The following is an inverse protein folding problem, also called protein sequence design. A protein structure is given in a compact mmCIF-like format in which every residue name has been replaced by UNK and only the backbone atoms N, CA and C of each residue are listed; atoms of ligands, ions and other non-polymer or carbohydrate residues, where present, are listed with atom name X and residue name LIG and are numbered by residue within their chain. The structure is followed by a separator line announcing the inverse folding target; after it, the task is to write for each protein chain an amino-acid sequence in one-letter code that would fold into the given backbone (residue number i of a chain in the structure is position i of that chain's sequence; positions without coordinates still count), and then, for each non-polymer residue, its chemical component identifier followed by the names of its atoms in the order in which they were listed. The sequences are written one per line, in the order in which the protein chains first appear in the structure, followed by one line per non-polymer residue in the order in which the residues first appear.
data_IF_820877967917
#
_entry.id   IF_820877967917
#
_cell.length_a   1.000
_cell.length_b   1.000
_cell.length_c   1.000
_cell.angle_alpha   90.00
_cell.angle_beta   90.00
_cell.angle_gamma   90.00
#
_symmetry.space_group_name_H-M   'P 1'
#
loop_
_entity.id
_entity.type
_entity.pdbx_description
1 polymer ?
#
# COMPACT_ATOMS: atom_id res chain seq x y z
N UNK A 1 -28.64 -11.51 17.61
CA UNK A 1 -27.83 -11.14 16.28
C UNK A 1 -26.93 -9.77 16.85
N UNK A 2 -26.07 -9.45 17.19
CA UNK A 2 -25.14 -8.22 17.26
C UNK A 2 -24.44 -8.03 15.64
N UNK A 3 -24.89 -7.02 15.22
CA UNK A 3 -24.38 -6.77 14.06
C UNK A 3 -22.51 -6.98 14.13
N UNK A 4 -22.16 -8.30 13.52
CA UNK A 4 -20.65 -8.29 13.32
C UNK A 4 -19.92 -7.16 12.51
N UNK A 5 -21.00 -6.94 11.45
CA UNK A 5 -20.40 -5.96 10.69
C UNK A 5 -19.98 -4.81 11.22
N UNK A 6 -20.34 -4.60 12.15
CA UNK A 6 -20.56 -3.41 13.16
C UNK A 6 -19.12 -3.27 14.21
N UNK A 7 -18.63 -4.44 14.53
CA UNK A 7 -17.26 -4.67 15.35
C UNK A 7 -16.03 -4.49 14.37
N UNK A 8 -16.00 -5.84 13.11
CA UNK A 8 -14.75 -5.71 12.60
C UNK A 8 -14.79 -4.23 12.03
N UNK A 9 -15.48 -3.54 11.90
CA UNK A 9 -15.47 -1.59 11.03
C UNK A 9 -14.62 -0.96 12.36
N UNK A 10 -15.34 -1.26 13.41
CA UNK A 10 -15.00 -0.53 14.59
C UNK A 10 -13.72 -0.93 14.86
N UNK A 11 -13.04 -2.18 14.54
CA UNK A 11 -11.64 -2.04 15.06
C UNK A 11 -10.47 -1.58 14.14
N UNK A 12 -11.41 -2.08 12.65
CA UNK A 12 -10.44 -0.99 12.04
C UNK A 12 -10.27 0.84 12.00
N UNK A 13 -11.66 1.17 12.32
CA UNK A 13 -11.19 2.80 12.49
C UNK A 13 -10.46 2.84 13.91
N UNK A 14 -10.17 1.89 15.20
CA UNK A 14 -9.73 2.08 16.20
C UNK A 14 -8.16 2.22 16.30
N UNK A 15 -7.69 0.50 15.14
CA UNK A 15 -6.26 0.75 14.82
C UNK A 15 -5.79 1.80 13.91
N UNK A 16 -6.30 2.40 13.13
CA UNK A 16 -6.25 3.18 11.76
C UNK A 16 -6.03 4.84 13.21
N UNK A 17 -6.88 4.84 13.28
CA UNK A 17 -6.37 6.27 14.92
C UNK A 17 -5.61 6.01 15.42
N UNK A 18 -5.29 4.83 16.26
CA UNK A 18 -3.93 4.43 16.78
C UNK A 18 -2.70 4.87 16.24
N UNK A 19 -2.67 4.30 14.98
CA UNK A 19 -1.68 4.31 14.04
C UNK A 19 -1.16 5.53 13.50
N UNK A 20 -2.41 6.84 13.10
CA UNK A 20 -2.33 7.51 13.06
C UNK A 20 -1.73 8.60 14.24
N UNK A 21 -2.01 8.31 15.54
CA UNK A 21 -1.56 9.30 16.55
C UNK A 21 -0.01 8.37 16.63
N UNK A 22 0.28 7.31 16.53
CA UNK A 22 1.57 6.80 17.01
C UNK A 22 2.78 7.10 16.07
N UNK A 23 1.94 7.82 14.93
CA UNK A 23 3.09 7.93 13.50
C UNK A 23 2.79 9.13 13.09
N UNK A 24 2.54 10.27 13.89
CA UNK A 24 2.55 11.57 13.23
C UNK A 24 2.96 12.22 12.57
N UNK A 25 3.91 11.42 12.44
CA UNK A 25 5.28 12.24 11.39
C UNK A 25 5.00 11.71 9.66
N UNK A 26 3.90 10.47 10.02
CA UNK A 26 3.39 10.13 8.26
C UNK A 26 2.15 11.43 7.90
N UNK A 27 2.71 11.60 7.14
CA UNK A 27 1.62 13.01 6.63
C UNK A 27 0.54 12.37 5.57
N UNK A 28 0.66 11.71 4.87
CA UNK A 28 0.11 10.87 3.75
C UNK A 28 0.08 9.86 3.13
N UNK A 29 -0.11 8.57 3.75
CA UNK A 29 0.21 7.27 3.35
C UNK A 29 -1.45 6.52 3.12
N UNK A 30 -1.78 6.60 1.22
CA UNK A 30 -3.19 5.99 1.08
C UNK A 30 -3.18 4.11 1.41
N UNK A 31 -2.06 4.12 1.35
CA UNK A 31 -1.85 1.89 1.85
C UNK A 31 -2.31 2.05 2.85
N UNK A 32 -2.35 3.08 3.79
CA UNK A 32 -2.61 2.22 5.39
C UNK A 32 -4.14 1.84 5.20
N UNK A 33 -5.44 2.17 5.01
CA UNK A 33 -6.78 1.43 5.51
C UNK A 33 -6.59 0.24 4.79
N UNK A 34 -6.51 0.24 3.34
CA UNK A 34 -5.79 -1.12 2.96
C UNK A 34 -5.26 -2.13 3.76
N UNK A 35 -3.53 -1.81 3.96
CA UNK A 35 -3.34 -2.50 4.91
C UNK A 35 -3.77 -2.66 5.77
N UNK A 36 -4.80 -1.97 7.09
CA UNK A 36 -5.38 -2.98 7.99
C UNK A 36 -6.17 -3.48 8.04
N UNK A 37 -6.70 -3.23 6.98
CA UNK A 37 -8.24 -3.85 6.36
C UNK A 37 -7.75 -5.28 6.26
N UNK A 38 -6.60 -4.96 4.99
CA UNK A 38 -5.61 -7.31 4.86
C UNK A 38 -5.74 -7.64 6.12
N UNK A 39 -5.36 -6.98 6.82
CA UNK A 39 -4.38 -7.61 8.42
C UNK A 39 -5.40 -7.70 9.24
N UNK A 40 -6.33 -7.27 9.60
CA UNK A 40 -7.86 -7.85 10.36
C UNK A 40 -8.59 -8.94 9.80
N UNK A 41 -8.47 -9.26 8.14
CA UNK A 41 -8.78 -10.47 8.03
C UNK A 41 -8.48 -11.47 7.91
N UNK A 42 -6.84 -11.73 8.81
CA UNK A 42 -6.29 -12.39 8.99
C UNK A 42 -5.83 -12.61 10.49
N UNK A 43 -5.59 -11.53 11.31
CA UNK A 43 -4.94 -11.48 12.48
C UNK A 43 -5.84 -10.91 13.18
N UNK A 44 -5.62 -11.52 14.59
CA UNK A 44 -6.32 -10.60 15.76
C UNK A 44 -6.06 -9.03 15.85
N UNK A 45 -7.04 -8.04 16.29
CA UNK A 45 -6.58 -6.99 16.31
C UNK A 45 -5.11 -6.14 17.09
N UNK A 46 -4.87 -6.94 17.73
CA UNK A 46 -3.49 -7.02 18.92
C UNK A 46 -2.52 -7.38 17.54
N UNK A 47 -2.51 -8.01 17.29
CA UNK A 47 -1.59 -8.78 15.95
C UNK A 47 -1.70 -8.11 15.13
N UNK A 48 -2.57 -7.61 14.48
CA UNK A 48 -2.76 -6.46 13.11
C UNK A 48 -1.91 -5.19 13.63
N UNK A 49 -2.09 -4.65 14.68
CA UNK A 49 -1.46 -3.36 15.11
C UNK A 49 -0.25 -3.67 15.46
N UNK A 50 0.44 -4.27 15.85
CA UNK A 50 1.84 -5.00 15.93
C UNK A 50 2.74 -5.13 14.45
N UNK A 51 1.92 -5.52 14.06
CA UNK A 51 1.92 -5.97 12.24
C UNK A 51 2.47 -4.48 11.68
N UNK A 52 1.72 -3.93 11.36
CA UNK A 52 0.98 -2.42 10.65
C UNK A 52 1.96 -1.64 11.47
N UNK A 53 2.34 -1.64 12.97
CA UNK A 53 3.27 -0.86 13.10
C UNK A 53 5.02 -0.97 12.88
N UNK A 54 5.06 -2.29 12.43
CA UNK A 54 6.51 -2.83 12.48
C UNK A 54 6.51 -2.19 10.80
N UNK A 55 5.68 -2.52 9.90
CA UNK A 55 5.67 -2.59 8.41
C UNK A 55 5.97 -0.91 8.05
N UNK A 56 5.11 0.15 9.35
CA UNK A 56 5.55 1.28 8.90
C UNK A 56 6.66 1.90 9.28
N UNK A 57 7.55 0.83 10.28
CA UNK A 57 8.82 1.39 10.85
C UNK A 57 9.73 1.17 9.80
N UNK A 58 9.53 0.11 9.49
CA UNK A 58 10.60 -0.55 7.99
C UNK A 58 10.49 0.53 6.91
N UNK A 59 9.17 1.40 6.89
CA UNK A 59 9.39 1.85 5.66
C UNK A 59 9.68 3.26 6.45
N UNK A 60 9.24 3.62 7.34
CA UNK A 60 9.90 4.97 7.81
C UNK A 60 11.15 4.89 7.70
N UNK A 61 11.86 4.15 8.51
CA UNK A 61 13.75 4.00 8.60
C UNK A 61 14.44 3.34 6.90
N UNK A 62 13.53 2.93 6.45
CA UNK A 62 14.29 2.80 4.90
C UNK A 62 14.68 4.00 3.97
N UNK A 63 15.84 4.39 3.97
CA UNK A 63 16.12 5.70 2.80
C UNK A 63 15.89 5.73 1.32
N UNK A 64 15.53 4.21 1.00
CA UNK A 64 15.32 3.65 -0.23
C UNK A 64 14.49 2.99 -0.48
N UNK A 65 13.56 2.72 -1.58
CA UNK A 65 12.61 1.68 -1.77
C UNK A 65 13.64 0.47 -2.34
N UNK A 66 14.93 -0.09 -2.42
CA UNK A 66 15.41 -1.15 -2.38
C UNK A 66 17.11 0.04 -2.10
N UNK A 67 17.66 -1.08 -0.98
CA UNK A 67 19.34 -1.22 -0.89
C UNK A 67 19.81 -2.11 -0.85
N UNK A 68 21.01 -2.47 -1.41
CA UNK A 68 21.86 -3.56 -1.79
C UNK A 68 22.12 -4.10 -0.34
N UNK A 69 21.74 -3.41 1.08
CA UNK A 69 21.53 -4.04 2.51
C UNK A 69 20.83 -5.11 2.63
N UNK A 70 19.26 -4.97 1.62
CA UNK A 70 17.72 -5.81 1.80
C UNK A 70 16.74 -5.17 2.83
N UNK A 71 16.77 -3.73 2.47
CA UNK A 71 16.49 -2.44 3.57
C UNK A 71 15.28 -1.77 2.14
N UNK A 72 13.86 -2.77 2.15
CA UNK A 72 12.99 -1.95 1.27
C UNK A 72 11.76 -1.52 2.36
N UNK A 73 11.83 0.01 1.43
CA UNK A 73 10.41 0.51 1.87
C UNK A 73 9.36 -0.17 1.23
N UNK A 74 8.81 -0.50 1.92
CA UNK A 74 7.23 -1.43 1.69
C UNK A 74 5.85 0.06 1.55
N UNK A 75 6.28 1.15 2.11
CA UNK A 75 5.22 1.94 2.11
C UNK A 75 5.57 3.57 1.75
N UNK A 76 5.11 3.69 0.78
CA UNK A 76 5.04 5.48 0.38
C UNK A 76 4.67 5.68 1.36
N UNK A 77 5.28 6.65 2.67
CA UNK A 77 4.58 7.26 3.62
C UNK A 77 4.48 8.77 3.95
N UNK A 78 4.89 9.38 2.79
CA UNK A 78 4.07 10.92 1.83
C UNK A 78 3.56 10.93 0.80
N UNK A 79 3.30 11.76 0.55
CA UNK A 79 2.91 12.20 -0.86
C UNK A 79 3.70 12.04 -1.98
N UNK A 80 5.04 12.47 -1.88
CA UNK A 80 6.50 12.61 -2.64
C UNK A 80 6.90 11.45 -2.84
N UNK A 81 6.86 10.49 -1.89
CA UNK A 81 7.20 9.33 -1.84
C UNK A 81 6.50 8.08 -2.90
N UNK A 82 4.94 8.54 -2.76
CA UNK A 82 3.37 8.04 -3.67
C UNK A 82 4.01 8.52 -5.00
N UNK A 83 4.39 9.75 -5.24
CA UNK A 83 4.27 9.89 -6.75
C UNK A 83 5.31 9.17 -7.09
N UNK A 84 6.78 9.55 -6.22
CA UNK A 84 8.06 8.72 -6.76
C UNK A 84 8.37 7.10 -7.39
N UNK A 85 6.86 6.62 -6.35
CA UNK A 85 7.15 5.33 -6.68
C UNK A 85 5.86 5.13 -8.08
N UNK A 86 4.98 5.45 -8.28
CA UNK A 86 4.17 6.16 -9.69
C UNK A 86 5.06 6.25 -10.81
N UNK A 87 6.14 7.11 -10.56
CA UNK A 87 7.09 7.02 -11.58
C UNK A 87 7.78 6.46 -12.04
N UNK A 88 8.70 5.99 -10.91
CA UNK A 88 9.22 4.63 -10.97
C UNK A 88 8.90 3.51 -12.04
N UNK A 89 7.44 2.87 -11.28
CA UNK A 89 6.68 2.19 -12.28
C UNK A 89 6.33 2.48 -13.66
N UNK A 90 6.03 3.55 -14.36
CA UNK A 90 5.52 4.28 -15.60
C UNK A 90 7.36 4.09 -16.22
N UNK A 91 8.04 4.91 -15.67
CA UNK A 91 10.14 4.32 -16.23
C UNK A 91 10.09 2.98 -16.35
N UNK A 92 9.94 1.96 -15.39
CA UNK A 92 10.27 0.59 -15.85
C UNK A 92 8.75 0.07 -16.96
N UNK A 93 7.91 0.42 -16.73
CA UNK A 93 6.84 -0.23 -18.09
C UNK A 93 7.43 0.24 -19.37
N UNK A 94 7.82 1.81 -19.07
CA UNK A 94 8.59 2.52 -20.46
C UNK A 94 10.18 1.59 -21.20
N UNK A 95 10.70 1.12 -20.04
CA UNK A 95 11.95 0.51 -20.19
C UNK A 95 11.85 -0.97 -20.58
N UNK A 96 10.55 -1.89 -19.88
CA UNK A 96 10.91 -3.35 -20.28
C UNK A 96 9.45 -3.46 -21.13
N UNK A 97 8.69 -3.18 -21.11
CA UNK A 97 7.43 -3.39 -21.90
C UNK A 97 7.16 -1.99 -22.61
N UNK A 98 8.21 -1.74 -23.25
CA UNK A 98 7.96 -0.61 -24.15
C UNK A 98 6.70 -0.83 -25.51
N UNK A 99 6.95 -1.68 -26.37
CA UNK A 99 5.94 -1.64 -26.79
C UNK A 99 3.96 -1.11 -26.54
N UNK A 100 4.33 -1.69 -24.99
CA UNK A 100 3.04 -1.57 -24.49
C UNK A 100 2.79 -0.60 -23.94
N UNK A 101 3.57 0.47 -23.82
CA UNK A 101 3.62 1.82 -23.11
C UNK A 101 3.63 2.58 -24.03
N UNK A 102 3.55 2.65 -25.32
CA UNK A 102 3.86 3.35 -26.82
C UNK A 102 1.80 3.33 -27.32
N UNK A 103 1.68 1.68 -27.01
CA UNK A 103 0.30 1.63 -27.73
C UNK A 103 -0.52 2.10 -26.36
N UNK A 104 -0.43 1.99 -25.11
CA UNK A 104 -1.42 2.73 -24.40
C UNK A 104 -1.36 4.13 -24.04
N UNK A 105 -0.12 4.88 -24.35
CA UNK A 105 -0.11 6.34 -24.90
C UNK A 105 -1.21 6.79 -26.01
N UNK A 106 -1.06 5.76 -27.17
CA UNK A 106 -1.83 6.19 -28.34
C UNK A 106 -3.36 5.90 -28.33
N UNK A 107 -3.61 5.09 -26.96
CA UNK A 107 -4.82 5.13 -26.60
C UNK A 107 -5.49 6.37 -25.63
N UNK A 108 -4.36 7.49 -25.15
CA UNK A 108 -4.71 8.17 -24.10
C UNK A 108 -4.54 7.34 -22.65
N UNK A 109 -3.82 6.21 -21.69
CA UNK A 109 -3.93 5.47 -21.16
C UNK A 109 -2.56 6.01 -20.42
N UNK A 110 -2.78 6.35 -19.37
CA UNK A 110 -1.77 6.91 -18.05
C UNK A 110 -1.06 5.52 -17.18
N UNK A 111 0.08 5.14 -17.55
CA UNK A 111 0.36 4.14 -16.48
C UNK A 111 1.02 4.37 -15.05
N UNK A 112 0.50 6.00 -14.99
CA UNK A 112 0.72 6.93 -13.36
C UNK A 112 -0.72 6.64 -12.91
N UNK A 113 -1.82 6.71 -13.60
CA UNK A 113 -3.19 6.99 -13.05
C UNK A 113 -3.56 4.93 -12.96
N UNK A 114 -3.01 3.93 -13.49
CA UNK A 114 -2.75 3.13 -13.16
C UNK A 114 -2.10 2.31 -11.34
N UNK A 115 -1.08 2.69 -11.56
CA UNK A 115 -0.25 2.29 -10.88
C UNK A 115 -0.95 3.30 -9.11
N UNK A 116 -1.43 4.74 -9.19
CA UNK A 116 -2.07 5.50 -7.87
C UNK A 116 -2.90 4.83 -7.75
N UNK A 117 -4.15 3.61 -8.79
CA UNK A 117 -5.12 2.83 -7.92
C UNK A 117 -4.63 1.88 -7.33
N UNK A 118 -3.52 0.89 -8.00
CA UNK A 118 -3.02 -0.36 -7.52
C UNK A 118 -2.15 -0.36 -6.36
N UNK A 119 -1.38 0.43 -6.07
CA UNK A 119 -0.45 0.35 -5.54
C UNK A 119 -0.75 0.40 -3.85
N UNK A 120 -1.74 1.81 -3.81
CA UNK A 120 -2.68 1.78 -2.19
C UNK A 120 -3.45 0.76 -2.05
N UNK A 121 -3.92 0.12 -3.00
CA UNK A 121 -4.61 -1.09 -3.09
C UNK A 121 -4.01 -2.22 -2.63
N UNK A 122 -2.70 -2.05 -2.58
CA UNK A 122 -2.37 -3.57 -2.75
C UNK A 122 -2.57 -4.75 -3.94
N UNK A 123 -3.26 -3.96 -5.06
CA UNK A 123 -4.01 -4.49 -6.08
C UNK A 123 -5.13 -5.28 -5.64
N UNK A 124 -5.61 -4.55 -4.69
CA UNK A 124 -6.81 -5.79 -3.78
C UNK A 124 -8.23 -5.03 -4.77
N UNK A 125 -8.44 -4.03 -5.30
CA UNK A 125 -8.97 -3.21 -6.30
C UNK A 125 -9.08 -3.67 -7.68
N UNK A 126 -7.95 -4.50 -7.69
CA UNK A 126 -7.70 -5.26 -9.46
C UNK A 126 -7.50 -6.44 -9.19
N UNK A 127 -7.83 -7.27 -8.57
CA UNK A 127 -7.07 -8.52 -8.62
C UNK A 127 -8.00 -9.42 -7.37
N UNK A 128 -8.56 -10.70 -7.63
CA UNK A 128 -9.29 -11.04 -6.05
C UNK A 128 -7.70 -11.03 -5.17
N UNK A 129 -8.74 -10.73 -3.48
CA UNK A 129 -7.76 -10.77 -2.78
C UNK A 129 -7.11 -11.53 -2.46
N UNK A 130 -7.02 -12.91 -2.48
CA UNK A 130 -6.46 -13.97 -2.48
C UNK A 130 -5.39 -13.79 -3.60
N UNK A 131 -5.43 -13.11 -4.40
CA UNK A 131 -3.90 -12.54 -5.19
C UNK A 131 -3.48 -12.04 -4.58
N UNK A 132 -3.80 -10.53 -4.35
CA UNK A 132 -3.56 -9.38 -3.66
C UNK A 132 -2.91 -10.07 -2.17
N UNK A 133 -3.23 -11.02 -1.05
CA UNK A 133 -2.93 -11.57 0.24
C UNK A 133 -0.96 -11.80 -0.37
N UNK A 134 -1.34 -12.60 -1.90
CA UNK A 134 0.13 -13.20 -2.49
C UNK A 134 1.44 -11.84 -2.68
N UNK A 135 0.99 -11.15 -2.93
CA UNK A 135 1.25 -9.71 -3.25
C UNK A 135 1.66 -8.81 -2.13
N UNK A 136 1.47 -9.29 -0.54
CA UNK A 136 1.44 -9.13 0.18
C UNK A 136 2.69 -9.37 1.36
N UNK A 137 2.41 -10.93 0.67
CA UNK A 137 3.00 -12.10 1.55
C UNK A 137 5.03 -11.04 0.70
#
# INVERSE_FOLDING_TARGET
YVDLEHEELHYAKVLLCMLAQSNSHIDDCPSIPMMVALLLVHLEPTIAYAVAQSLLAVSTSATTYCNHDGNYRFLAINRTQQQSMVCMFDALVQRKLAPVHRHAASLKGDFREIAADWFPSFFATSVPVETALKVFD
#
